data_IF_299903127926
#
_entry.id   IF_299903127926
#
_cell.length_a   1.000
_cell.length_b   1.000
_cell.length_c   1.000
_cell.angle_alpha   90.00
_cell.angle_beta   90.00
_cell.angle_gamma   90.00
#
_symmetry.space_group_name_H-M   'P 1'
#
loop_
_entity.id
_entity.type
_entity.pdbx_description
1 polymer ?
#
# COMPACT_ATOMS: atom_id res chain seq x y z
N UNK A 1 76.82 -18.56 -9.15
CA UNK A 1 75.48 -18.57 -8.71
C UNK A 1 75.08 -17.52 -8.47
N UNK A 2 75.45 -16.60 -7.63
CA UNK A 2 74.89 -15.30 -6.89
C UNK A 2 73.96 -15.02 -7.78
N UNK A 3 74.33 -14.65 -8.96
CA UNK A 3 73.66 -13.78 -10.10
C UNK A 3 71.97 -14.24 -10.73
N UNK A 4 72.11 -15.72 -11.05
CA UNK A 4 71.20 -16.18 -11.69
C UNK A 4 70.00 -16.14 -9.98
N UNK A 5 70.28 -16.35 -8.92
CA UNK A 5 69.30 -16.51 -7.72
C UNK A 5 68.84 -15.11 -7.89
N UNK A 6 69.27 -13.78 -8.12
CA UNK A 6 68.43 -12.61 -8.06
C UNK A 6 67.64 -12.16 -9.23
N UNK A 7 68.01 -12.79 -10.18
CA UNK A 7 66.78 -12.78 -11.46
C UNK A 7 65.26 -13.73 -11.45
N UNK A 8 65.58 -14.58 -10.51
CA UNK A 8 64.28 -15.78 -9.82
C UNK A 8 63.78 -14.98 -9.21
N UNK A 9 64.41 -13.94 -8.22
CA UNK A 9 63.83 -13.35 -7.12
C UNK A 9 62.95 -12.03 -7.72
N UNK A 10 63.76 -11.48 -8.45
CA UNK A 10 63.20 -10.27 -8.86
C UNK A 10 62.17 -10.89 -10.09
N UNK A 11 62.22 -11.79 -10.77
CA UNK A 11 60.84 -12.41 -11.62
C UNK A 11 59.71 -13.02 -11.27
N UNK A 12 59.76 -13.99 -9.90
CA UNK A 12 58.44 -13.73 -9.28
C UNK A 12 58.15 -12.33 -8.39
N UNK A 13 58.71 -11.63 -8.43
CA UNK A 13 58.01 -10.36 -7.20
C UNK A 13 57.79 -9.67 -8.45
N UNK A 14 57.93 -9.43 -9.48
CA UNK A 14 57.02 -8.95 -10.62
C UNK A 14 55.99 -9.95 -11.36
N UNK A 15 56.04 -11.18 -11.42
CA UNK A 15 54.86 -11.94 -11.68
C UNK A 15 53.54 -12.23 -10.60
N UNK A 16 53.84 -11.76 -9.42
CA UNK A 16 52.91 -11.97 -8.01
C UNK A 16 52.96 -10.50 -8.07
N UNK A 17 53.39 -8.98 -8.97
CA UNK A 17 52.96 -7.71 -8.34
C UNK A 17 51.70 -8.00 -9.64
N UNK A 18 51.97 -8.58 -10.91
CA UNK A 18 51.23 -8.42 -12.09
C UNK A 18 50.10 -9.16 -11.76
N UNK A 19 50.26 -10.21 -11.26
CA UNK A 19 48.82 -11.23 -10.87
C UNK A 19 48.13 -10.43 -9.81
N UNK A 20 48.36 -9.82 -9.10
CA UNK A 20 47.61 -9.32 -8.00
C UNK A 20 46.99 -7.52 -8.80
N UNK A 21 47.66 -7.03 -9.71
CA UNK A 21 47.49 -5.49 -10.25
C UNK A 21 45.93 -6.40 -11.32
N UNK A 22 46.12 -7.36 -11.83
CA UNK A 22 45.14 -7.79 -12.77
C UNK A 22 43.81 -8.38 -11.98
N UNK A 23 44.31 -9.09 -11.32
CA UNK A 23 42.79 -9.31 -9.85
C UNK A 23 42.51 -8.22 -9.50
N UNK A 24 42.74 -7.26 -8.77
CA UNK A 24 42.27 -6.32 -8.26
C UNK A 24 41.51 -5.38 -9.34
N UNK A 25 41.63 -4.99 -10.51
CA UNK A 25 41.34 -4.87 -11.51
C UNK A 25 39.75 -5.44 -11.82
N UNK A 26 40.23 -7.01 -11.99
CA UNK A 26 38.82 -7.90 -12.49
C UNK A 26 37.56 -7.28 -11.35
N UNK A 27 37.96 -7.94 -10.03
CA UNK A 27 37.20 -7.22 -8.79
C UNK A 27 36.85 -6.34 -9.06
N UNK A 28 37.59 -4.94 -9.18
CA UNK A 28 36.92 -3.34 -9.57
C UNK A 28 35.80 -3.62 -10.58
N UNK A 29 35.93 -4.21 -11.48
CA UNK A 29 34.69 -4.00 -12.78
C UNK A 29 33.57 -5.25 -12.19
N UNK A 30 33.69 -6.03 -11.61
CA UNK A 30 32.69 -6.87 -11.04
C UNK A 30 31.92 -5.90 -10.21
N UNK A 31 32.29 -5.19 -9.38
CA UNK A 31 32.10 -4.50 -8.32
C UNK A 31 31.06 -3.08 -8.87
N UNK A 32 31.34 -2.59 -10.20
CA UNK A 32 30.69 -2.01 -10.62
C UNK A 32 29.33 -2.14 -11.41
N UNK A 33 29.66 -3.29 -11.83
CA UNK A 33 28.39 -4.06 -12.23
C UNK A 33 26.94 -4.40 -10.82
N UNK A 34 27.62 -4.94 -9.94
CA UNK A 34 26.87 -5.32 -8.59
C UNK A 34 26.06 -4.13 -8.20
N UNK A 35 27.21 -2.47 -8.48
CA UNK A 35 26.73 -1.66 -7.76
C UNK A 35 26.07 -1.21 -8.54
N UNK A 36 25.71 -1.16 -10.05
CA UNK A 36 24.66 -0.97 -11.31
C UNK A 36 23.79 -1.66 -11.03
N UNK A 37 23.84 -2.86 -10.79
CA UNK A 37 22.55 -3.50 -10.54
C UNK A 37 21.40 -3.42 -9.56
N UNK A 38 22.43 -2.95 -8.50
CA UNK A 38 21.47 -2.93 -6.90
C UNK A 38 21.40 -1.40 -7.25
N UNK A 39 21.27 -0.07 -8.07
CA UNK A 39 20.88 0.66 -8.40
C UNK A 39 19.83 0.76 -9.42
N UNK A 40 20.09 -0.32 -10.19
CA UNK A 40 18.87 -0.28 -11.30
C UNK A 40 17.25 -1.42 -10.67
N UNK A 41 17.69 -2.41 -9.27
CA UNK A 41 16.97 -3.15 -8.65
C UNK A 41 15.78 -1.76 -7.98
N UNK A 42 16.79 -0.85 -7.27
CA UNK A 42 16.33 0.25 -6.55
C UNK A 42 14.98 1.11 -7.66
N UNK A 43 15.11 0.92 -8.56
CA UNK A 43 15.08 2.09 -9.86
C UNK A 43 13.45 0.96 -10.62
N UNK A 44 13.48 -0.61 -10.08
CA UNK A 44 12.46 -1.21 -10.30
C UNK A 44 13.19 -1.80 -11.70
N UNK A 45 14.25 -1.50 -12.63
CA UNK A 45 14.46 -2.16 -14.12
C UNK A 45 15.43 -3.48 -13.54
N UNK A 46 13.92 -4.95 -12.66
CA UNK A 46 14.57 -5.70 -12.08
C UNK A 46 15.34 -6.78 -13.71
N UNK A 47 15.04 -6.86 -15.14
CA UNK A 47 15.35 -7.53 -15.91
C UNK A 47 17.13 -6.94 -15.71
N UNK A 48 17.15 -5.74 -16.17
CA UNK A 48 18.34 -5.03 -16.16
C UNK A 48 19.34 -5.39 -14.87
N UNK A 49 18.61 -5.29 -13.46
CA UNK A 49 19.46 -5.71 -12.85
C UNK A 49 20.09 -6.78 -12.76
N UNK A 50 19.20 -8.11 -12.95
CA UNK A 50 19.86 -9.08 -13.02
C UNK A 50 20.72 -9.58 -13.89
N UNK A 51 20.65 -8.88 -15.34
CA UNK A 51 21.44 -8.89 -16.02
C UNK A 51 23.02 -8.69 -15.77
N UNK A 52 23.43 -7.45 -14.61
CA UNK A 52 24.26 -6.83 -13.96
C UNK A 52 25.08 -7.55 -13.25
N UNK A 53 23.69 -8.21 -11.69
CA UNK A 53 24.47 -8.45 -11.06
C UNK A 53 24.93 -10.10 -11.26
N UNK A 54 24.15 -10.92 -12.61
CA UNK A 54 25.00 -11.85 -12.73
C UNK A 54 26.37 -12.01 -13.97
N UNK A 55 26.43 -10.77 -14.18
CA UNK A 55 27.92 -10.61 -14.87
C UNK A 55 29.25 -10.24 -14.07
N UNK A 56 28.49 -9.66 -13.14
CA UNK A 56 29.61 -9.32 -11.45
C UNK A 56 29.55 -10.70 -10.81
N UNK A 57 28.28 -11.55 -10.90
CA UNK A 57 28.99 -12.67 -10.40
C UNK A 57 29.74 -13.65 -10.72
N UNK A 58 29.49 -13.80 -12.15
CA UNK A 58 30.68 -14.41 -12.96
C UNK A 58 32.05 -13.86 -12.70
N UNK A 59 32.59 -12.38 -12.90
CA UNK A 59 33.71 -12.40 -12.57
C UNK A 59 34.28 -12.89 -11.27
N UNK A 60 33.58 -11.91 -9.97
CA UNK A 60 33.93 -12.89 -8.76
C UNK A 60 34.40 -14.04 -8.58
N UNK A 61 33.21 -15.44 -9.41
CA UNK A 61 33.29 -16.74 -9.19
C UNK A 61 34.72 -16.74 -9.93
N UNK A 62 35.24 -16.35 -10.78
CA UNK A 62 35.86 -16.50 -11.67
C UNK A 62 36.93 -16.16 -10.86
N UNK A 63 37.10 -15.47 -10.33
CA UNK A 63 38.42 -15.09 -9.47
C UNK A 63 38.41 -15.75 -7.94
N UNK A 64 37.60 -16.46 -7.66
CA UNK A 64 37.43 -17.66 -6.46
C UNK A 64 36.99 -16.79 -5.46
N UNK A 65 37.07 -15.02 -5.21
CA UNK A 65 36.52 -14.19 -4.28
C UNK A 65 35.41 -14.68 -3.16
N UNK A 66 35.64 -15.05 -2.28
CA UNK A 66 34.82 -16.04 -1.49
C UNK A 66 33.27 -14.77 -0.68
N UNK A 67 33.72 -13.57 -0.31
CA UNK A 67 33.27 -12.42 0.16
C UNK A 67 32.30 -12.02 -0.98
N UNK A 68 33.27 -11.52 -1.85
CA UNK A 68 32.06 -10.59 -3.12
C UNK A 68 30.71 -11.49 -3.76
N UNK A 69 31.64 -13.35 -3.42
CA UNK A 69 30.76 -13.95 -4.09
C UNK A 69 29.05 -14.13 -3.82
N UNK A 70 29.48 -14.01 -1.95
CA UNK A 70 28.16 -13.77 -0.88
C UNK A 70 27.58 -12.95 -1.00
N UNK A 71 28.24 -11.98 -1.20
CA UNK A 71 27.73 -10.77 -1.40
C UNK A 71 26.63 -11.09 -2.37
N UNK A 72 27.32 -10.65 -3.48
CA UNK A 72 26.47 -10.77 -4.88
C UNK A 72 25.46 -12.43 -4.83
N UNK A 73 25.40 -12.95 -4.08
CA UNK A 73 23.88 -13.86 -3.98
C UNK A 73 23.24 -13.27 -3.18
N UNK A 74 23.51 -12.41 -1.89
CA UNK A 74 22.84 -11.74 -1.31
C UNK A 74 21.91 -10.56 -1.99
N UNK A 75 23.02 -9.82 -2.90
CA UNK A 75 21.45 -8.96 -3.90
C UNK A 75 21.22 -9.30 -4.84
N UNK A 76 21.24 -10.95 -5.14
CA UNK A 76 20.26 -11.60 -6.14
C UNK A 76 19.18 -11.65 -5.55
N UNK A 77 19.30 -12.56 -4.01
CA UNK A 77 18.47 -12.90 -3.33
C UNK A 77 17.28 -11.62 -2.71
N UNK A 78 17.96 -10.15 -2.76
CA UNK A 78 17.04 -9.26 -2.48
C UNK A 78 16.25 -8.86 -3.61
N UNK A 79 16.80 -8.81 -4.96
CA UNK A 79 16.22 -8.87 -6.33
C UNK A 79 15.02 -9.20 -6.23
N UNK A 80 15.37 -10.67 -6.15
CA UNK A 80 13.88 -11.50 -6.44
C UNK A 80 12.85 -11.20 -5.03
N UNK A 81 13.21 -11.19 -3.82
CA UNK A 81 12.49 -10.52 -3.24
C UNK A 81 11.57 -9.29 -3.39
N UNK A 82 12.21 -8.12 -4.28
CA UNK A 82 11.76 -7.51 -4.80
C UNK A 82 10.72 -7.71 -5.79
N UNK A 83 11.14 -8.38 -6.57
CA UNK A 83 10.16 -9.10 -7.67
C UNK A 83 8.99 -9.88 -7.08
N UNK A 84 9.06 -10.18 -5.82
CA UNK A 84 8.16 -11.02 -5.01
C UNK A 84 7.75 -12.33 -5.34
N UNK A 85 9.36 -13.02 -5.53
CA UNK A 85 9.73 -13.87 -6.17
C UNK A 85 10.28 -15.03 -4.55
N UNK A 86 9.59 -15.29 -3.39
CA UNK A 86 9.97 -15.61 -2.17
C UNK A 86 11.06 -17.32 -2.87
N UNK A 87 10.53 -18.32 -3.59
CA UNK A 87 11.62 -19.13 -3.51
C UNK A 87 13.07 -18.68 -4.29
N UNK A 88 13.12 -18.14 -5.22
CA UNK A 88 14.14 -17.78 -6.11
C UNK A 88 14.99 -16.64 -5.21
N UNK A 89 14.56 -16.13 -3.98
CA UNK A 89 15.05 -15.23 -3.49
C UNK A 89 15.73 -16.14 -2.20
N UNK A 90 15.07 -17.60 -1.61
CA UNK A 90 15.50 -18.05 -0.46
C UNK A 90 16.54 -19.02 -1.42
N UNK A 91 16.61 -19.10 -2.22
CA UNK A 91 17.67 -20.05 -2.86
C UNK A 91 18.81 -19.07 -3.06
N UNK A 92 18.50 -17.82 -3.09
CA UNK A 92 19.98 -17.17 -2.93
C UNK A 92 20.38 -16.98 -1.98
N UNK A 93 19.51 -16.52 -1.19
CA UNK A 93 19.62 -15.93 0.17
C UNK A 93 20.93 -17.43 1.06
N UNK A 94 20.12 -18.84 0.78
CA UNK A 94 20.72 -19.95 1.23
C UNK A 94 22.53 -19.71 0.69
N UNK A 95 22.62 -20.09 -0.63
CA UNK A 95 23.72 -19.77 -1.35
C UNK A 95 24.37 -18.43 -0.70
N UNK A 96 24.32 -17.15 -0.35
CA UNK A 96 25.00 -16.66 0.47
C UNK A 96 25.32 -16.79 2.00
N UNK A 97 24.27 -17.38 2.98
CA UNK A 97 24.51 -18.11 3.98
C UNK A 97 25.34 -19.07 4.03
N UNK A 98 26.04 -19.97 2.63
CA UNK A 98 26.76 -21.22 2.83
C UNK A 98 28.05 -20.42 2.84
N UNK A 99 28.50 -19.22 2.32
CA UNK A 99 29.71 -18.49 2.15
C UNK A 99 29.91 -17.91 3.01
N UNK A 100 29.05 -17.24 3.90
CA UNK A 100 29.39 -16.35 5.08
C UNK A 100 29.37 -17.06 6.28
N UNK A 101 29.04 -18.14 6.53
CA UNK A 101 29.45 -19.03 7.57
C UNK A 101 31.06 -19.81 6.84
N UNK A 102 31.01 -20.58 5.81
CA UNK A 102 32.47 -20.64 5.56
C UNK A 102 33.86 -19.65 5.91
N UNK A 103 33.57 -18.44 5.83
CA UNK A 103 33.92 -16.69 6.13
C UNK A 103 33.32 -16.27 7.75
N UNK A 104 33.12 -17.32 7.77
CA UNK A 104 32.85 -16.91 9.60
C UNK A 104 32.50 -15.92 9.86
N UNK A 105 31.57 -15.05 8.76
CA UNK A 105 31.26 -13.51 8.94
C UNK A 105 29.61 -13.92 9.82
N UNK A 106 29.18 -13.86 11.18
CA UNK A 106 28.42 -13.64 11.87
C UNK A 106 27.01 -12.90 11.92
N UNK A 107 27.70 -11.81 11.78
CA UNK A 107 26.69 -10.81 11.70
C UNK A 107 26.07 -10.44 10.34
N UNK A 108 26.49 -11.01 8.93
CA UNK A 108 26.34 -11.07 7.93
C UNK A 108 25.29 -13.01 7.87
N UNK A 109 25.57 -13.08 8.45
CA UNK A 109 24.86 -14.88 8.75
C UNK A 109 23.25 -14.45 9.41
N UNK A 110 24.08 -13.73 10.49
CA UNK A 110 22.27 -13.79 11.20
C UNK A 110 21.39 -12.83 10.37
N UNK A 111 21.97 -11.95 9.62
CA UNK A 111 21.32 -10.82 8.61
C UNK A 111 20.62 -11.83 7.91
N UNK A 112 21.20 -12.55 7.41
CA UNK A 112 20.91 -13.65 5.97
C UNK A 112 19.57 -14.73 6.78
N UNK A 113 19.62 -15.11 8.06
CA UNK A 113 18.77 -15.96 8.65
C UNK A 113 17.74 -14.94 8.73
N UNK A 114 17.88 -14.09 9.34
CA UNK A 114 15.90 -13.39 9.64
C UNK A 114 15.98 -12.69 7.99
N UNK A 115 16.41 -12.80 7.29
CA UNK A 115 16.05 -12.46 5.85
C UNK A 115 15.36 -13.70 5.60
N UNK A 116 16.19 -15.10 5.67
CA UNK A 116 15.22 -16.21 5.30
C UNK A 116 14.10 -16.34 6.46
N UNK A 117 14.01 -16.29 7.71
CA UNK A 117 12.81 -16.19 8.44
C UNK A 117 11.88 -15.30 8.09
N UNK A 118 12.20 -14.34 7.61
CA UNK A 118 11.39 -13.51 6.85
C UNK A 118 10.71 -13.91 5.53
N UNK A 119 11.55 -14.33 4.82
CA UNK A 119 11.11 -15.14 3.91
C UNK A 119 10.66 -16.58 4.17
N UNK A 120 10.69 -17.57 5.03
CA UNK A 120 9.93 -18.26 5.79
C UNK A 120 9.36 -18.39 6.53
N UNK A 121 8.81 -16.79 7.45
CA UNK A 121 8.20 -16.39 8.18
C UNK A 121 7.13 -16.49 7.93
N UNK A 122 5.99 -17.63 8.57
CA UNK A 122 4.81 -18.49 8.30
C UNK A 122 4.12 -17.31 7.90
N UNK A 123 3.18 -16.91 6.87
CA UNK A 123 2.36 -16.30 7.07
C UNK A 123 1.28 -16.08 8.23
N UNK A 124 0.78 -15.28 9.08
CA UNK A 124 0.18 -15.15 10.02
C UNK A 124 -1.34 -15.24 9.29
N UNK A 125 -2.38 -15.29 9.56
CA UNK A 125 -3.62 -14.81 9.01
C UNK A 125 -4.37 -14.08 10.46
N UNK A 126 -4.63 -13.06 10.05
CA UNK A 126 -5.27 -12.13 11.48
C UNK A 126 -6.60 -11.53 10.73
N UNK A 127 -7.66 -11.74 11.45
CA UNK A 127 -8.85 -10.86 11.05
C UNK A 127 -8.94 -9.41 11.31
N UNK A 128 -9.50 -8.58 10.70
CA UNK A 128 -10.05 -6.95 11.20
C UNK A 128 -11.88 -6.70 11.17
N UNK A 129 -12.62 -6.90 11.69
CA UNK A 129 -14.24 -5.71 11.84
C UNK A 129 -14.06 -4.94 11.93
N UNK A 130 -14.43 -4.12 10.90
CA UNK A 130 -14.91 -2.70 10.85
C UNK A 130 -16.04 -2.95 11.66
N UNK A 131 -16.31 -2.05 12.28
CA UNK A 131 -17.71 -1.54 12.33
C UNK A 131 -17.95 -0.15 12.28
N UNK A 132 -18.63 0.53 10.68
CA UNK A 132 -18.98 1.60 10.31
C UNK A 132 -20.14 2.22 10.75
N UNK A 133 -20.50 3.52 9.89
CA UNK A 133 -21.74 3.98 10.53
C UNK A 133 -22.83 3.22 9.55
N UNK A 134 -22.58 2.61 8.49
CA UNK A 134 -23.49 2.27 8.01
C UNK A 134 -23.37 0.26 7.97
N UNK A 135 -22.34 -0.18 7.80
CA UNK A 135 -22.55 -1.40 8.09
C UNK A 135 -20.87 -1.81 9.12
N UNK A 136 -20.70 -3.37 8.62
CA UNK A 136 -19.86 -4.30 9.19
C UNK A 136 -19.12 -4.74 7.99
N UNK A 137 -18.36 -4.86 8.46
CA UNK A 137 -16.96 -5.14 7.02
C UNK A 137 -15.92 -6.21 8.08
N UNK A 138 -15.41 -7.17 7.41
CA UNK A 138 -14.57 -8.35 7.62
C UNK A 138 -13.62 -8.39 6.67
N UNK A 139 -12.38 -8.32 6.84
CA UNK A 139 -11.00 -8.54 6.46
C UNK A 139 -10.45 -9.65 6.99
N UNK A 140 -9.97 -10.50 6.07
CA UNK A 140 -8.92 -11.32 6.65
C UNK A 140 -7.63 -11.26 6.03
N UNK A 141 -6.60 -10.90 6.09
CA UNK A 141 -4.82 -10.18 6.29
C UNK A 141 -4.04 -11.70 6.52
N UNK A 142 -3.49 -12.10 5.19
CA UNK A 142 -2.26 -12.55 5.75
C UNK A 142 -0.46 -11.82 5.75
N UNK A 143 -0.09 -11.68 6.95
CA UNK A 143 0.84 -10.52 7.62
C UNK A 143 1.98 -11.73 7.34
N UNK A 144 2.97 -11.17 7.40
CA UNK A 144 4.60 -11.06 7.50
C UNK A 144 5.19 -10.29 7.65
N UNK A 145 5.99 -10.41 8.76
CA UNK A 145 7.07 -9.79 8.82
C UNK A 145 8.35 -9.71 8.19
N UNK A 146 9.04 -8.45 7.83
CA UNK A 146 10.26 -8.37 6.77
C UNK A 146 10.88 -8.42 7.44
N UNK A 147 12.05 -8.49 7.38
CA UNK A 147 13.86 -8.87 7.64
C UNK A 147 14.26 -7.09 8.85
N UNK A 148 13.32 -6.47 8.55
CA UNK A 148 13.53 -5.09 9.05
C UNK A 148 12.30 -4.70 9.76
N UNK A 149 11.43 -5.60 10.33
CA UNK A 149 10.86 -6.05 11.06
C UNK A 149 9.41 -4.87 10.59
N UNK A 150 9.39 -4.69 9.20
CA UNK A 150 7.92 -3.91 8.70
C UNK A 150 7.16 -5.17 8.48
N UNK A 151 5.83 -4.70 8.86
CA UNK A 151 4.75 -5.54 8.56
C UNK A 151 4.34 -5.49 6.94
N UNK A 152 4.08 -6.66 6.13
CA UNK A 152 3.69 -6.73 4.80
C UNK A 152 2.78 -7.51 5.06
N UNK A 153 1.48 -7.29 4.16
CA UNK A 153 0.40 -7.70 4.28
C UNK A 153 -0.41 -8.51 3.16
N UNK A 154 -1.08 -9.19 2.63
CA UNK A 154 -2.04 -9.70 1.81
C UNK A 154 -3.48 -9.62 2.16
N UNK A 155 -4.40 -9.34 1.35
CA UNK A 155 -5.85 -9.17 1.66
C UNK A 155 -6.31 -10.34 1.03
N UNK A 156 -6.53 -11.36 2.15
CA UNK A 156 -6.86 -13.50 1.48
C UNK A 156 -8.61 -13.20 1.12
N UNK A 157 -9.10 -12.30 1.95
CA UNK A 157 -10.81 -12.53 1.56
C UNK A 157 -11.34 -10.57 2.29
N UNK A 158 -12.35 -10.51 1.61
CA UNK A 158 -13.55 -9.82 2.50
C UNK A 158 -14.80 -9.79 2.44
N UNK A 159 -15.72 -9.30 3.56
CA UNK A 159 -16.83 -9.35 3.08
C UNK A 159 -17.43 -8.31 4.07
N UNK A 160 -19.15 -7.83 3.74
CA UNK A 160 -19.74 -6.49 4.36
C UNK A 160 -21.36 -7.19 4.08
N UNK A 161 -21.75 -6.48 5.45
CA UNK A 161 -23.36 -6.04 5.80
C UNK A 161 -23.67 -5.09 6.65
N UNK A 162 -24.85 -4.52 5.86
CA UNK A 162 -25.21 -3.14 6.07
C UNK A 162 -26.34 -3.13 6.68
N UNK A 163 -26.22 -2.96 8.43
CA UNK A 163 -27.11 -3.40 9.09
C UNK A 163 -27.32 -1.74 10.06
N UNK A 164 -26.92 -1.10 9.15
CA UNK A 164 -26.89 1.10 9.41
C UNK A 164 -26.62 0.97 11.07
N UNK A 165 -25.45 0.46 11.49
CA UNK A 165 -25.08 0.83 12.76
C UNK A 165 -25.53 2.18 13.60
N UNK A 166 -25.61 3.22 13.31
CA UNK A 166 -25.44 4.54 13.25
C UNK A 166 -27.08 4.99 13.49
N UNK A 167 -27.66 4.48 12.62
CA UNK A 167 -29.38 4.53 12.93
C UNK A 167 -29.74 4.18 14.57
N UNK A 168 -29.06 3.70 15.40
CA UNK A 168 -29.15 3.23 16.78
C UNK A 168 -30.66 2.54 17.17
N UNK A 169 -31.15 2.31 16.13
CA UNK A 169 -32.47 1.33 16.74
C UNK A 169 -31.80 0.01 17.24
N UNK A 170 -33.03 -0.44 17.96
CA UNK A 170 -32.63 -1.80 19.07
C UNK A 170 -32.97 -2.87 17.41
N UNK A 171 -33.54 -2.64 16.22
CA UNK A 171 -33.21 -3.42 15.68
C UNK A 171 -31.77 -3.43 14.48
N UNK A 172 -31.30 -2.34 14.14
CA UNK A 172 -29.92 -2.34 13.62
C UNK A 172 -28.95 -2.81 14.87
N UNK A 173 -28.89 -2.28 16.07
CA UNK A 173 -28.36 -2.92 17.31
C UNK A 173 -27.86 -4.48 17.02
N UNK A 174 -29.01 -5.20 16.74
CA UNK A 174 -29.17 -6.52 17.16
C UNK A 174 -28.35 -7.26 15.87
N UNK A 175 -28.59 -6.10 14.75
CA UNK A 175 -28.54 -6.75 13.53
C UNK A 175 -26.72 -6.53 13.19
N UNK A 176 -26.43 -5.54 13.79
CA UNK A 176 -24.66 -5.15 13.97
C UNK A 176 -24.49 -6.30 15.13
N UNK A 177 -24.85 -6.65 16.15
CA UNK A 177 -23.98 -7.38 16.85
C UNK A 177 -23.88 -9.21 16.28
N UNK A 178 -24.94 -9.81 15.47
CA UNK A 178 -25.41 -10.61 14.66
C UNK A 178 -24.20 -11.18 13.61
N UNK A 179 -24.11 -9.50 13.12
CA UNK A 179 -22.69 -9.35 12.19
C UNK A 179 -21.89 -9.61 12.87
N UNK A 180 -21.64 -8.93 13.77
CA UNK A 180 -20.13 -9.32 14.35
C UNK A 180 -19.91 -10.56 14.81
N UNK A 181 -20.67 -11.21 15.30
CA UNK A 181 -20.44 -12.88 16.04
C UNK A 181 -20.38 -13.36 14.76
N UNK A 182 -21.12 -13.32 13.53
CA UNK A 182 -21.02 -13.79 12.30
C UNK A 182 -19.46 -13.62 11.74
N UNK A 183 -18.98 -12.78 11.57
CA UNK A 183 -18.06 -12.33 10.83
C UNK A 183 -16.59 -13.21 12.26
N UNK A 184 -16.58 -13.27 12.86
CA UNK A 184 -16.02 -14.30 14.26
C UNK A 184 -16.28 -15.29 13.68
N UNK A 185 -17.15 -15.81 13.88
CA UNK A 185 -17.51 -17.23 13.57
C UNK A 185 -16.48 -17.61 12.15
N UNK A 186 -16.96 -16.81 11.04
CA UNK A 186 -16.42 -17.16 9.81
C UNK A 186 -14.75 -16.60 10.29
N UNK A 187 -14.21 -16.06 10.89
CA UNK A 187 -12.57 -16.03 10.99
C UNK A 187 -12.44 -17.36 12.11
N UNK A 188 -12.39 -17.86 12.45
CA UNK A 188 -12.46 -18.76 13.19
C UNK A 188 -12.78 -20.23 12.72
N UNK A 189 -13.75 -20.06 11.89
CA UNK A 189 -14.05 -21.66 11.58
C UNK A 189 -13.32 -22.08 10.31
N UNK A 190 -13.63 -20.96 9.28
CA UNK A 190 -13.01 -21.47 7.69
C UNK A 190 -11.71 -20.62 7.74
N UNK A 191 -11.32 -19.48 8.22
CA UNK A 191 -9.77 -19.06 8.41
C UNK A 191 -8.99 -19.59 9.53
N UNK A 192 -9.28 -20.36 10.12
CA UNK A 192 -8.48 -21.08 11.59
C UNK A 192 -7.99 -19.84 11.87
N UNK A 193 -8.68 -18.64 12.41
CA UNK A 193 -7.54 -17.23 12.88
C UNK A 193 -8.15 -17.56 14.18
N UNK A 194 -6.97 -17.93 15.54
CA UNK A 194 -6.86 -17.72 16.88
C UNK A 194 -7.47 -16.60 17.53
N UNK A 195 -8.52 -16.69 18.64
CA UNK A 195 -9.48 -15.19 19.19
C UNK A 195 -8.21 -14.00 19.01
N UNK A 196 -7.25 -14.26 19.68
CA UNK A 196 -6.20 -13.08 19.90
C UNK A 196 -5.85 -12.17 18.54
N UNK A 197 -6.18 -12.83 17.61
CA UNK A 197 -5.75 -12.26 16.28
C UNK A 197 -7.21 -11.89 15.63
N UNK A 198 -8.24 -11.98 15.94
CA UNK A 198 -9.38 -11.35 15.75
C UNK A 198 -9.50 -9.73 16.24
N UNK A 199 -9.37 -8.65 15.39
CA UNK A 199 -9.55 -7.25 15.87
C UNK A 199 -10.88 -6.45 15.33
N UNK A 200 -11.59 -6.45 16.92
CA UNK A 200 -13.43 -5.61 16.01
C UNK A 200 -12.75 -4.25 16.48
N UNK A 201 -13.21 -2.95 15.25
CA UNK A 201 -12.67 -1.89 16.07
C UNK A 201 -14.37 -0.72 14.81
N UNK A 202 -14.38 0.04 15.88
CA UNK A 202 -15.34 1.09 15.60
C UNK A 202 -14.69 2.05 14.93
N UNK A 203 -15.34 2.42 13.82
CA UNK A 203 -14.57 3.39 12.88
C UNK A 203 -14.93 5.20 13.35
N UNK A 204 -14.58 5.66 12.80
CA UNK A 204 -14.66 7.52 13.96
C UNK A 204 -15.37 7.71 13.27
N UNK A 205 -16.14 7.41 12.15
CA UNK A 205 -17.60 8.07 11.87
C UNK A 205 -18.68 7.55 13.13
N UNK A 206 -18.50 6.34 13.26
CA UNK A 206 -19.62 5.56 13.95
C UNK A 206 -19.16 6.16 15.46
N UNK A 207 -18.14 6.34 15.49
CA UNK A 207 -17.45 6.69 16.80
C UNK A 207 -18.22 8.51 17.46
N UNK A 208 -17.86 9.09 16.71
CA UNK A 208 -18.79 10.30 15.90
C UNK A 208 -20.06 10.59 16.50
N UNK A 209 -20.74 9.19 15.90
CA UNK A 209 -22.64 9.68 15.66
C UNK A 209 -22.95 8.58 17.48
N UNK A 210 -22.33 7.92 17.74
CA UNK A 210 -22.67 7.06 19.56
C UNK A 210 -22.06 8.37 20.42
N UNK A 211 -20.67 8.97 20.48
CA UNK A 211 -20.56 10.06 21.46
C UNK A 211 -21.45 10.80 21.27
N UNK A 212 -22.32 11.77 20.08
CA UNK A 212 -22.63 12.78 20.13
C UNK A 212 -24.20 12.25 21.07
N UNK A 213 -24.33 10.96 21.51
CA UNK A 213 -25.28 10.44 22.42
C UNK A 213 -25.57 9.55 23.23
N UNK A 214 -23.85 10.19 23.78
CA UNK A 214 -23.42 9.45 24.92
C UNK A 214 -23.95 8.03 24.90
N UNK A 215 -23.92 7.79 23.79
CA UNK A 215 -23.75 5.70 23.73
C UNK A 215 -22.96 4.77 23.13
N UNK A 216 -21.69 5.27 23.69
CA UNK A 216 -20.03 4.35 22.76
C UNK A 216 -20.02 2.97 23.64
N UNK A 217 -20.30 3.42 25.20
CA UNK A 217 -20.31 2.13 26.48
C UNK A 217 -21.18 1.80 25.77
N UNK A 218 -22.36 1.50 26.13
CA UNK A 218 -24.19 0.89 25.97
C UNK A 218 -23.58 0.27 24.34
N UNK A 219 -22.73 0.92 22.96
CA UNK A 219 -23.26 0.04 21.82
C UNK A 219 -22.26 -0.74 22.00
N UNK A 220 -20.99 -0.66 22.60
CA UNK A 220 -19.62 -1.72 22.51
C UNK A 220 -20.17 -2.73 23.55
N UNK A 221 -21.08 -2.67 24.13
CA UNK A 221 -21.35 -3.80 25.22
C UNK A 221 -22.39 -4.64 24.52
N UNK A 222 -23.21 -3.99 23.54
CA UNK A 222 -23.79 -5.07 22.72
C UNK A 222 -23.63 -5.70 21.60
N UNK A 223 -22.42 -5.13 21.08
CA UNK A 223 -21.99 -5.10 19.85
C UNK A 223 -20.64 -6.84 20.29
N UNK A 224 -20.65 -6.42 21.51
CA UNK A 224 -19.59 -8.05 22.28
C UNK A 224 -20.29 -9.31 22.44
N UNK A 225 -19.29 -10.34 21.97
CA UNK A 225 -20.34 -11.35 21.67
C UNK A 225 -20.38 -12.10 23.57
N UNK A 226 -21.67 -12.82 23.95
CA UNK A 226 -21.73 -13.35 25.13
C UNK A 226 -20.42 -14.76 24.73
N UNK A 227 -19.66 -14.64 26.29
CA UNK A 227 -18.84 -15.48 26.61
C UNK A 227 -17.43 -15.42 25.53
N UNK A 228 -17.15 -13.77 25.06
CA UNK A 228 -16.25 -13.53 24.41
C UNK A 228 -14.89 -13.92 25.19
N UNK A 229 -13.63 -14.60 25.09
CA UNK A 229 -12.48 -14.65 25.66
C UNK A 229 -11.96 -13.33 26.52
N UNK A 230 -11.35 -13.58 27.44
CA UNK A 230 -10.85 -12.42 28.61
C UNK A 230 -9.69 -11.27 27.98
N UNK A 231 -8.93 -11.92 26.80
CA UNK A 231 -8.62 -10.78 25.61
C UNK A 231 -9.37 -10.13 24.66
N UNK A 232 -11.13 -10.41 24.72
CA UNK A 232 -11.15 -9.98 23.58
C UNK A 232 -12.33 -8.35 23.72
N UNK A 233 -11.59 -7.26 22.78
CA UNK A 233 -11.98 -6.03 22.99
C UNK A 233 -12.26 -5.48 22.07
N UNK A 234 -13.82 -4.49 21.91
CA UNK A 234 -14.34 -3.82 20.74
C UNK A 234 -13.06 -2.22 21.29
N UNK A 235 -12.40 -2.29 20.09
CA UNK A 235 -11.53 -0.80 20.17
C UNK A 235 -12.98 0.00 19.17
N UNK A 236 -12.16 1.78 19.81
CA UNK A 236 -12.68 2.57 18.32
C UNK A 236 -11.54 3.13 18.69
N UNK A 237 -11.44 4.44 17.25
CA UNK A 237 -10.42 5.20 16.22
C UNK A 237 -10.94 6.54 16.94
N UNK A 238 -10.52 7.49 16.60
CA UNK A 238 -10.48 8.97 16.24
C UNK A 238 -10.30 9.52 14.66
N UNK A 239 -10.91 10.72 14.41
CA UNK A 239 -10.47 10.64 12.81
C UNK A 239 -8.94 11.32 12.43
N UNK A 240 -7.69 11.42 13.42
CA UNK A 240 -6.59 11.46 13.35
C UNK A 240 -6.05 10.35 13.24
N UNK A 241 -6.73 9.19 13.93
CA UNK A 241 -6.07 7.98 13.94
C UNK A 241 -6.41 7.11 12.87
N UNK A 242 -7.79 7.28 12.37
CA UNK A 242 -8.03 6.68 11.25
C UNK A 242 -7.50 6.75 9.92
N UNK A 243 -7.07 8.59 9.95
CA UNK A 243 -6.38 8.90 9.07
C UNK A 243 -4.87 7.89 8.69
N UNK A 244 -4.45 8.57 10.18
CA UNK A 244 -2.64 7.77 9.88
C UNK A 244 -2.40 6.34 9.99
N UNK A 245 -3.61 5.36 9.80
CA UNK A 245 -3.91 3.92 9.85
C UNK A 245 -4.33 3.67 8.37
N UNK A 246 -5.05 4.50 8.16
CA UNK A 246 -5.26 4.35 6.52
C UNK A 246 -3.91 4.67 5.72
N UNK A 247 -3.12 4.98 5.74
CA UNK A 247 -1.81 5.73 5.59
C UNK A 247 -0.90 4.47 5.86
N UNK A 248 -1.06 4.02 6.83
CA UNK A 248 0.15 2.80 7.23
C UNK A 248 -0.51 1.81 6.57
N UNK A 249 -1.80 1.36 6.21
CA UNK A 249 -2.38 0.11 5.68
C UNK A 249 -2.23 0.38 3.98
N UNK A 250 -1.90 1.58 3.49
CA UNK A 250 -2.28 2.13 2.22
C UNK A 250 -1.28 2.34 1.46
N UNK A 251 -0.40 2.89 2.09
CA UNK A 251 1.09 3.01 1.29
C UNK A 251 2.76 2.32 2.16
N UNK A 252 2.99 1.67 0.45
CA UNK A 252 4.30 0.63 0.89
C UNK A 252 5.15 0.94 1.97
N UNK A 253 5.53 0.26 2.89
CA UNK A 253 6.40 1.02 3.74
C UNK A 253 7.68 1.87 3.61
N UNK A 254 8.25 1.70 2.65
CA UNK A 254 9.66 2.16 1.98
C UNK A 254 9.03 4.04 0.98
N UNK A 255 8.02 4.24 1.45
CA UNK A 255 7.13 5.25 0.51
C UNK A 255 6.41 6.29 1.84
N UNK A 256 5.79 5.31 2.76
CA UNK A 256 5.14 6.25 4.16
C UNK A 256 5.81 7.56 4.19
N UNK A 257 6.89 7.85 4.63
CA UNK A 257 7.94 9.44 4.73
C UNK A 257 7.76 10.13 3.71
N UNK A 258 7.71 9.99 2.11
CA UNK A 258 8.07 10.71 0.99
C UNK A 258 6.86 10.84 0.72
N UNK A 259 5.90 10.42 0.81
CA UNK A 259 4.50 9.86 0.34
C UNK A 259 3.43 10.70 1.00
N UNK A 260 1.95 10.53 0.76
CA UNK A 260 0.57 10.96 1.09
C UNK A 260 -0.34 10.26 1.15
N UNK A 261 -1.54 9.93 1.56
CA UNK A 261 -2.52 9.74 1.43
C UNK A 261 -3.97 10.58 0.51
N UNK A 262 -4.60 10.19 0.29
CA UNK A 262 -6.47 11.21 0.06
C UNK A 262 -7.46 10.26 -0.22
N UNK A 263 -7.88 9.71 0.96
CA UNK A 263 -8.96 9.28 0.50
C UNK A 263 -10.35 9.48 0.50
N UNK A 264 -11.35 9.21 -0.44
CA UNK A 264 -11.93 10.39 -1.15
C UNK A 264 -13.19 9.54 -1.01
N UNK A 265 -14.07 9.50 0.47
CA UNK A 265 -15.24 8.92 0.82
C UNK A 265 -16.73 9.70 0.08
N UNK A 266 -17.51 8.80 0.63
CA UNK A 266 -18.93 9.48 -0.07
C UNK A 266 -19.26 10.91 0.78
N UNK A 267 -19.08 11.10 1.85
CA UNK A 267 -19.33 12.33 2.72
C UNK A 267 -18.12 13.56 3.02
N UNK A 268 -17.09 12.64 2.64
CA UNK A 268 -16.64 13.75 3.52
C UNK A 268 -14.79 13.05 2.86
N UNK A 269 -13.54 13.92 2.69
CA UNK A 269 -12.38 13.25 1.95
C UNK A 269 -11.25 13.63 3.01
N UNK A 270 -10.39 12.58 3.80
CA UNK A 270 -9.57 12.55 4.73
C UNK A 270 -8.49 12.02 4.43
N UNK A 271 -6.89 12.29 5.32
CA UNK A 271 -5.48 12.00 4.86
C UNK A 271 -4.70 12.14 4.95
N UNK A 272 -3.56 12.36 4.91
CA UNK A 272 -2.38 12.80 5.75
C UNK A 272 -1.12 12.04 4.94
N UNK A 273 -0.10 12.73 6.04
CA UNK A 273 1.20 12.11 5.26
C UNK A 273 2.15 12.15 6.92
N UNK A 274 2.89 11.30 6.78
CA UNK A 274 4.04 11.40 8.12
C UNK A 274 4.83 13.03 7.76
N UNK A 275 5.50 13.58 9.10
CA UNK A 275 5.94 14.74 8.73
C UNK A 275 7.64 14.22 8.56
N UNK A 276 8.26 13.87 9.12
CA UNK A 276 9.16 12.98 9.18
C UNK A 276 9.94 11.81 9.57
N UNK A 277 10.91 11.77 10.22
CA UNK A 277 11.55 10.38 10.96
C UNK A 277 11.29 10.87 12.59
N UNK A 278 10.39 11.47 12.54
CA UNK A 278 9.64 11.94 14.43
C UNK A 278 8.52 11.00 14.52
N UNK A 279 7.86 10.36 13.24
CA UNK A 279 7.05 9.40 13.35
C UNK A 279 5.38 10.29 13.51
N UNK A 280 5.87 11.45 13.36
CA UNK A 280 4.04 12.46 14.22
C UNK A 280 3.52 12.47 12.42
N UNK A 281 2.32 12.27 12.86
CA UNK A 281 1.34 12.18 11.79
C UNK A 281 0.58 13.64 11.46
N UNK A 282 0.65 14.53 10.00
CA UNK A 282 -0.36 14.76 10.16
C UNK A 282 -1.42 15.09 9.17
N UNK A 283 -2.94 14.79 9.66
CA UNK A 283 -3.72 14.67 8.96
C UNK A 283 -4.74 15.88 8.25
N UNK A 284 -4.98 15.42 7.44
CA UNK A 284 -6.29 16.48 6.56
C UNK A 284 -7.04 16.28 6.12
N UNK A 285 -8.48 16.91 6.35
CA UNK A 285 -9.42 16.34 6.31
C UNK A 285 -10.22 17.52 5.34
N UNK A 286 -11.09 17.54 4.74
CA UNK A 286 -12.32 18.25 3.96
C UNK A 286 -13.31 17.45 4.13
N UNK A 287 -14.64 18.29 4.39
CA UNK A 287 -16.32 18.10 4.80
C UNK A 287 -16.85 17.69 3.51
N UNK A 288 -16.10 17.18 2.31
CA UNK A 288 -16.50 17.18 1.01
C UNK A 288 -16.06 15.64 0.23
N UNK A 289 -17.29 14.43 -0.03
CA UNK A 289 -16.65 13.47 -0.74
C UNK A 289 -17.90 13.67 -1.85
N UNK A 290 -17.57 12.25 -2.72
CA UNK A 290 -18.38 12.16 -3.71
C UNK A 290 -20.02 12.42 -3.78
N UNK A 291 -20.53 11.67 -2.40
CA UNK A 291 -22.25 12.02 -2.58
C UNK A 291 -22.14 13.35 -1.81
N UNK A 292 -21.88 14.07 -1.12
CA UNK A 292 -21.84 15.77 -0.18
C UNK A 292 -21.91 16.40 -1.31
N UNK A 293 -20.67 16.06 -2.10
CA UNK A 293 -20.54 17.26 -3.37
C UNK A 293 -21.70 16.97 -4.58
N UNK A 294 -21.93 15.97 -4.66
CA UNK A 294 -23.59 15.78 -5.72
C UNK A 294 -24.65 16.47 -5.10
N UNK A 295 -24.83 16.18 -3.85
CA UNK A 295 -26.32 16.79 -3.14
C UNK A 295 -26.31 18.20 -2.77
N UNK A 296 -24.69 18.81 -2.98
CA UNK A 296 -24.67 20.32 -2.94
C UNK A 296 -24.92 20.98 -4.66
N UNK A 297 -24.31 20.57 -5.57
CA UNK A 297 -24.77 20.57 -6.95
C UNK A 297 -26.63 20.54 -6.94
N UNK A 298 -27.00 19.38 -6.46
CA UNK A 298 -28.23 19.49 -6.48
C UNK A 298 -29.08 20.26 -5.72
N UNK A 299 -28.65 21.06 -4.67
CA UNK A 299 -29.17 22.34 -4.35
C UNK A 299 -29.37 23.22 -5.28
N UNK A 300 -29.10 23.29 -6.34
CA UNK A 300 -29.24 24.25 -7.76
C UNK A 300 -30.08 23.76 -8.66
N UNK A 301 -30.74 22.79 -8.22
CA UNK A 301 -31.82 22.44 -9.42
C UNK A 301 -31.32 21.95 -10.98
N UNK A 302 -30.17 21.55 -11.45
CA UNK A 302 -29.87 21.68 -12.73
C UNK A 302 -31.04 20.21 -13.43
N UNK A 303 -30.99 21.16 -14.50
CA UNK A 303 -31.96 20.41 -15.54
C UNK A 303 -31.49 19.17 -15.98
N UNK A 304 -30.31 19.26 -16.32
CA UNK A 304 -29.59 18.20 -16.94
C UNK A 304 -27.99 17.68 -16.87
N UNK A 305 -27.42 17.27 -17.10
CA UNK A 305 -25.92 16.38 -17.09
C UNK A 305 -24.75 17.96 -17.40
N UNK A 306 -25.79 18.98 -18.46
CA UNK A 306 -24.44 19.63 -18.86
C UNK A 306 -24.53 20.89 -17.59
N UNK A 307 -25.35 20.93 -17.29
CA UNK A 307 -25.60 21.95 -16.06
C UNK A 307 -25.15 22.10 -14.94
N UNK A 308 -25.66 20.49 -14.72
CA UNK A 308 -25.10 19.78 -13.03
C UNK A 308 -23.71 19.79 -13.12
N UNK A 309 -22.64 19.93 -14.35
CA UNK A 309 -21.34 19.61 -14.69
C UNK A 309 -20.75 20.82 -14.65
N UNK A 310 -21.56 21.96 -15.21
CA UNK A 310 -21.45 23.59 -15.12
C UNK A 310 -21.37 24.07 -13.62
N UNK A 311 -22.37 23.42 -12.67
CA UNK A 311 -22.62 23.94 -11.79
C UNK A 311 -21.74 23.54 -10.61
N UNK A 312 -21.55 22.38 -10.82
CA UNK A 312 -19.96 21.33 -10.31
C UNK A 312 -18.44 22.23 -10.18
N UNK A 313 -18.23 22.74 -11.38
CA UNK A 313 -16.81 22.98 -11.95
C UNK A 313 -17.31 24.94 -11.15
N UNK A 314 -18.10 25.30 -10.94
CA UNK A 314 -19.07 26.65 -11.01
C UNK A 314 -18.61 26.68 -8.98
N UNK A 315 -19.01 25.68 -8.09
CA UNK A 315 -18.92 25.42 -6.92
C UNK A 315 -17.51 25.08 -6.69
N UNK A 316 -17.03 24.32 -7.29
CA UNK A 316 -15.05 23.94 -7.02
C UNK A 316 -14.50 25.53 -7.12
N UNK A 317 -14.49 26.07 -8.38
CA UNK A 317 -13.44 27.35 -8.36
C UNK A 317 -14.21 28.29 -7.80
N UNK A 318 -15.32 28.83 -7.23
CA UNK A 318 -16.02 29.58 -6.37
C UNK A 318 -15.42 29.38 -4.89
N UNK A 319 -16.13 28.36 -4.76
CA UNK A 319 -15.82 27.70 -2.86
C UNK A 319 -14.83 27.14 -2.75
N UNK A 320 -14.86 25.93 -3.22
CA UNK A 320 -14.18 24.71 -2.73
C UNK A 320 -12.34 24.66 -3.06
N UNK A 321 -12.21 25.18 -4.02
CA UNK A 321 -10.58 25.47 -4.23
C UNK A 321 -9.96 26.30 -2.99
N UNK A 322 -11.05 27.28 -2.72
CA UNK A 322 -10.31 27.85 -1.33
C UNK A 322 -10.21 27.25 -0.27
N UNK A 323 -11.22 26.46 0.44
CA UNK A 323 -10.97 25.22 1.33
C UNK A 323 -9.86 24.69 1.41
N UNK A 324 -9.81 24.43 -0.31
CA UNK A 324 -8.59 23.16 -0.31
C UNK A 324 -6.67 24.01 -0.30
N UNK A 325 -6.90 25.08 -0.74
CA UNK A 325 -6.12 25.73 -0.43
C UNK A 325 -5.16 26.43 0.62
N UNK A 326 -6.82 26.59 1.57
CA UNK A 326 -6.23 27.10 3.01
C UNK A 326 -5.79 25.94 4.24
N UNK A 327 -6.49 24.81 3.57
CA UNK A 327 -6.10 23.76 3.95
C UNK A 327 -4.50 22.67 3.94
N UNK A 328 -4.21 23.19 2.42
CA UNK A 328 -3.26 22.97 2.09
C UNK A 328 -2.10 24.03 2.42
N UNK A 329 -2.57 25.29 2.66
CA UNK A 329 -1.21 26.65 3.17
C UNK A 329 -0.75 26.11 5.07
N UNK A 330 -1.79 25.25 5.56
CA UNK A 330 -1.66 25.34 6.69
C UNK A 330 -1.02 23.72 7.36
N UNK A 331 -0.76 22.94 5.88
CA UNK A 331 -0.20 21.86 5.67
C UNK A 331 1.15 21.51 4.24
N UNK A 332 1.73 22.15 4.27
CA UNK A 332 2.86 22.89 3.38
C UNK A 332 3.61 21.11 3.14
N UNK A 333 3.83 20.07 3.83
CA UNK A 333 4.12 18.92 3.89
C UNK A 333 3.22 17.81 2.45
N UNK A 334 1.99 18.51 2.41
CA UNK A 334 1.28 17.69 2.12
C UNK A 334 1.49 18.24 -0.25
N UNK A 335 1.91 19.35 -0.19
CA UNK A 335 2.64 19.88 -1.41
C UNK A 335 3.99 19.08 -1.40
N UNK A 336 5.02 18.86 -0.59
CA UNK A 336 6.54 19.11 -1.13
C UNK A 336 6.82 17.59 -1.03
N UNK A 337 5.41 16.70 -0.83
CA UNK A 337 6.07 15.02 -0.88
C UNK A 337 5.37 14.95 -2.49
N UNK A 338 6.48 13.57 -3.44
CA UNK A 338 6.82 13.52 -4.39
C UNK A 338 5.73 12.72 -5.53
N UNK A 339 4.53 12.19 -4.42
CA UNK A 339 3.74 11.41 -4.89
C UNK A 339 2.68 11.93 -3.85
N UNK A 340 1.49 11.12 -4.16
CA UNK A 340 0.08 11.44 -3.31
C UNK A 340 -0.57 9.92 -4.16
N UNK A 341 -1.05 9.54 -3.00
CA UNK A 341 -1.70 7.99 -3.07
C UNK A 341 -2.96 8.85 -2.92
N UNK A 342 -4.40 8.17 -3.82
CA UNK A 342 -5.69 7.74 -3.96
C UNK A 342 -6.21 7.01 -3.38
N UNK A 343 -7.24 7.14 -2.39
CA UNK A 343 -8.43 5.95 -2.04
C UNK A 343 -9.74 6.58 -2.11
N UNK A 344 -10.47 6.00 -2.36
CA UNK A 344 -12.27 5.90 -2.38
C UNK A 344 -12.71 4.95 -3.48
N UNK A 345 -14.41 4.76 -3.37
CA UNK A 345 -14.96 4.49 -4.65
C UNK A 345 -15.10 4.73 -5.51
N UNK A 346 -15.12 6.58 -5.74
CA UNK A 346 -14.55 6.83 -7.27
C UNK A 346 -13.48 7.11 -7.42
N UNK A 347 -12.31 7.12 -6.89
CA UNK A 347 -11.45 6.67 -7.55
C UNK A 347 -10.96 5.58 -8.61
N UNK A 348 -11.54 4.29 -7.82
CA UNK A 348 -11.11 2.81 -7.99
C UNK A 348 -12.09 2.69 -9.70
N UNK A 349 -13.38 3.99 -9.47
CA UNK A 349 -14.31 3.17 -10.41
C UNK A 349 -13.49 4.54 -11.31
N UNK A 350 -13.13 5.71 -11.35
CA UNK A 350 -11.97 6.18 -12.35
C UNK A 350 -10.91 5.49 -13.28
N UNK A 351 -10.00 5.14 -11.97
CA UNK A 351 -9.20 3.49 -12.40
C UNK A 351 -9.45 2.09 -13.67
N UNK A 352 -10.38 2.10 -12.90
CA UNK A 352 -11.44 0.88 -13.37
C UNK A 352 -11.83 1.23 -15.39
N UNK A 353 -12.40 2.24 -15.53
CA UNK A 353 -12.72 2.02 -16.35
C UNK A 353 -11.97 3.02 -17.48
N UNK A 354 -10.71 3.30 -16.93
CA UNK A 354 -9.39 3.83 -18.34
C UNK A 354 -8.55 3.15 -18.39
N UNK A 355 -8.30 1.85 -17.02
CA UNK A 355 -7.37 0.91 -17.57
C UNK A 355 -7.48 -0.27 -16.74
N UNK A 356 -8.87 -1.06 -17.30
CA UNK A 356 -9.22 -2.34 -16.90
C UNK A 356 -8.39 -3.59 -17.16
N UNK A 357 -7.26 -2.75 -17.92
CA UNK A 357 -5.82 -4.02 -18.06
C UNK A 357 -4.98 -3.93 -16.79
N UNK A 358 -4.96 -3.63 -15.84
CA UNK A 358 -4.72 -2.68 -14.79
C UNK A 358 -5.39 -2.65 -13.07
N UNK A 359 -6.67 -3.70 -13.22
CA UNK A 359 -7.41 -4.14 -12.15
C UNK A 359 -6.78 -5.43 -10.82
N UNK A 360 -5.90 -5.53 -11.61
CA UNK A 360 -5.12 -6.57 -10.16
C UNK A 360 -3.74 -6.12 -9.85
N UNK A 361 -3.77 -4.64 -10.53
CA UNK A 361 -2.39 -3.59 -9.91
C UNK A 361 -2.68 -3.36 -8.82
N UNK A 362 -1.77 -3.49 -7.63
CA UNK A 362 -2.03 -2.62 -6.39
C UNK A 362 -1.87 -1.62 -6.31
N UNK A 363 -1.11 -0.88 -7.28
CA UNK A 363 -0.76 0.60 -7.58
C UNK A 363 -1.23 1.38 -9.10
N UNK A 364 -2.14 1.69 -9.52
CA UNK A 364 -2.46 2.60 -10.76
C UNK A 364 -2.19 3.98 -11.02
N UNK A 365 -0.84 4.40 -11.54
CA UNK A 365 -1.09 5.68 -11.82
C UNK A 365 -1.89 6.74 -12.64
N UNK A 366 -2.57 7.84 -11.94
CA UNK A 366 -3.50 8.27 -12.73
C UNK A 366 -2.94 9.99 -12.70
N UNK A 367 -2.72 10.35 -14.38
CA UNK A 367 -2.89 11.95 -14.03
C UNK A 367 -3.86 13.18 -14.33
N UNK A 368 -3.61 13.82 -14.27
CA UNK A 368 -4.96 15.07 -14.14
C UNK A 368 -5.38 14.87 -15.36
N UNK A 369 -4.19 14.75 -16.21
CA UNK A 369 -5.01 14.58 -18.27
C UNK A 369 -6.23 13.09 -18.19
N UNK A 370 -5.62 12.32 -17.21
CA UNK A 370 -6.32 11.12 -17.29
C UNK A 370 -7.94 11.23 -16.61
N UNK A 371 -8.16 12.11 -15.59
CA UNK A 371 -9.18 12.65 -14.54
C UNK A 371 -9.98 13.56 -15.50
N UNK A 372 -9.64 14.74 -16.30
CA UNK A 372 -9.78 15.28 -17.55
C UNK A 372 -10.29 14.69 -18.64
N UNK A 373 -9.95 14.15 -18.90
CA UNK A 373 -10.41 12.47 -20.60
C UNK A 373 -11.53 12.05 -19.76
N UNK A 374 -11.49 11.56 -18.58
CA UNK A 374 -12.57 10.77 -18.08
C UNK A 374 -13.78 11.50 -18.04
N UNK A 375 -13.54 13.04 -17.28
CA UNK A 375 -15.13 13.63 -17.05
C UNK A 375 -15.15 14.42 -18.54
N UNK A 376 -14.74 14.40 -19.38
CA UNK A 376 -15.04 14.53 -20.98
C UNK A 376 -15.91 13.09 -21.39
N UNK A 377 -15.13 12.46 -21.68
CA UNK A 377 -15.72 10.85 -21.60
C UNK A 377 -17.45 10.33 -20.97
N UNK A 378 -17.35 10.78 -19.60
CA UNK A 378 -18.61 10.48 -18.63
C UNK A 378 -19.80 11.77 -19.45
N UNK A 379 -19.51 12.66 -19.50
CA UNK A 379 -20.14 14.28 -20.39
C UNK A 379 -20.70 13.39 -21.57
N UNK A 380 -20.12 13.34 -22.37
CA UNK A 380 -20.17 12.81 -23.38
C UNK A 380 -20.82 11.83 -24.19
N UNK A 381 -20.78 10.54 -23.41
CA UNK A 381 -20.97 9.38 -23.80
C UNK A 381 -20.69 8.34 -22.61
N UNK A 382 -21.39 8.73 -21.42
CA UNK A 382 -21.75 7.67 -19.99
C UNK A 382 -21.62 6.23 -20.72
N UNK A 383 -22.75 5.68 -21.25
CA UNK A 383 -22.99 4.13 -21.50
C UNK A 383 -21.59 3.89 -21.93
N UNK A 384 -21.01 4.53 -23.10
CA UNK A 384 -19.86 3.94 -23.71
C UNK A 384 -18.66 3.89 -22.47
N UNK A 385 -18.82 4.65 -22.52
CA UNK A 385 -17.37 5.30 -20.84
C UNK A 385 -17.27 3.85 -19.34
N UNK A 386 -19.06 3.63 -19.13
CA UNK A 386 -18.81 2.79 -18.24
C UNK A 386 -18.95 1.36 -18.28
N UNK A 387 -18.68 1.24 -20.22
CA UNK A 387 -18.49 -0.30 -20.99
C UNK A 387 -17.10 0.06 -21.71
N UNK A 388 -15.81 -0.11 -21.05
CA UNK A 388 -14.79 0.35 -21.46
C UNK A 388 -14.41 -1.20 -22.32
N UNK A 389 -13.85 -0.65 -23.81
CA UNK A 389 -13.14 -2.04 -24.38
C UNK A 389 -12.18 -2.37 -23.84
N UNK A 390 -12.70 -3.98 -23.78
CA UNK A 390 -11.44 -4.85 -22.96
C UNK A 390 -10.87 -6.01 -23.57
N UNK A 391 -11.62 -5.76 -25.31
CA UNK A 391 -10.87 -7.01 -26.50
C UNK A 391 -9.32 -7.11 -26.52
N UNK A 392 -8.31 -5.87 -25.72
CA UNK A 392 -6.73 -5.91 -25.95
C UNK A 392 -6.16 -6.93 -24.62
N UNK A 393 -7.35 -7.66 -23.80
CA UNK A 393 -6.33 -7.91 -22.48
C UNK A 393 -6.67 -9.83 -23.17
N UNK A 394 -5.36 -10.26 -23.31
CA UNK A 394 -5.20 -11.52 -24.08
C UNK A 394 -4.94 -12.41 -22.90
N UNK A 395 -4.49 -12.17 -21.70
CA UNK A 395 -4.97 -13.35 -20.70
C UNK A 395 -6.31 -13.67 -20.25
N UNK A 396 -6.74 -14.45 -19.80
CA UNK A 396 -8.18 -14.94 -19.70
C UNK A 396 -8.51 -14.65 -18.21
N UNK A 397 -7.81 -14.94 -16.93
CA UNK A 397 -7.88 -14.30 -15.58
C UNK A 397 -8.34 -13.37 -15.86
N UNK A 398 -7.36 -12.32 -16.13
CA UNK A 398 -7.56 -10.87 -16.30
C UNK A 398 -8.33 -10.60 -17.00
N UNK A 399 -9.00 -10.69 -18.15
CA UNK A 399 -10.46 -10.20 -18.35
C UNK A 399 -11.84 -10.69 -17.74
N UNK A 400 -11.50 -11.82 -17.32
CA UNK A 400 -12.30 -12.15 -16.49
C UNK A 400 -12.66 -11.23 -15.24
N UNK A 401 -11.16 -10.91 -14.03
CA UNK A 401 -11.54 -10.05 -12.97
C UNK A 401 -11.42 -8.67 -13.81
N UNK A 402 -11.63 -8.13 -14.82
CA UNK A 402 -11.37 -7.09 -15.44
C UNK A 402 -13.11 -6.53 -15.29
N UNK A 403 -14.12 -7.62 -15.99
CA UNK A 403 -15.49 -7.75 -16.57
C UNK A 403 -16.24 -7.67 -15.30
N UNK A 404 -15.27 -8.81 -14.32
CA UNK A 404 -16.44 -8.33 -12.24
C UNK A 404 -15.86 -7.04 -11.86
N UNK A 405 -14.83 -6.83 -12.00
CA UNK A 405 -14.52 -5.24 -11.59
C UNK A 405 -15.44 -4.25 -12.35
N UNK A 406 -15.51 -4.04 -13.68
CA UNK A 406 -16.34 -3.35 -14.55
C UNK A 406 -17.87 -3.03 -13.77
N UNK A 407 -18.28 -4.63 -13.57
CA UNK A 407 -19.79 -4.88 -13.21
C UNK A 407 -19.96 -4.17 -12.03
N UNK A 408 -19.16 -4.46 -11.02
CA UNK A 408 -19.03 -3.93 -9.60
C UNK A 408 -19.22 -2.09 -9.85
N UNK A 409 -18.27 -1.68 -10.52
CA UNK A 409 -18.14 0.00 -10.67
C UNK A 409 -19.37 0.73 -11.39
N UNK A 410 -19.92 -0.29 -12.62
CA UNK A 410 -21.39 0.27 -12.97
C UNK A 410 -22.76 0.62 -11.71
N UNK A 411 -22.54 -0.38 -10.98
CA UNK A 411 -23.56 -0.60 -10.03
C UNK A 411 -23.29 0.15 -8.61
N UNK A 412 -22.55 0.96 -8.66
CA UNK A 412 -21.62 1.99 -7.82
C UNK A 412 -21.87 3.06 -7.84
N UNK A 413 -21.86 3.86 -8.73
CA UNK A 413 -22.05 5.37 -8.93
C UNK A 413 -22.85 5.78 -9.96
N UNK A 414 -23.50 6.55 -10.11
CA UNK A 414 -24.70 7.34 -11.20
C UNK A 414 -23.65 8.40 -12.29
N UNK A 415 -23.87 8.62 -13.11
CA UNK A 415 -23.58 9.68 -14.47
C UNK A 415 -22.66 11.20 -13.46
N UNK A 416 -23.59 11.49 -12.65
CA UNK A 416 -23.76 12.37 -11.39
C UNK A 416 -22.09 12.82 -10.63
N UNK A 417 -22.63 11.45 -10.24
CA UNK A 417 -21.79 11.33 -9.26
C UNK A 417 -20.18 10.54 -9.87
N UNK A 418 -19.72 10.33 -11.20
CA UNK A 418 -18.86 10.25 -11.37
C UNK A 418 -17.97 11.62 -12.10
N UNK A 419 -19.35 12.57 -12.35
CA UNK A 419 -18.81 14.01 -13.04
C UNK A 419 -18.00 14.77 -11.94
N UNK A 420 -19.09 14.77 -11.00
CA UNK A 420 -18.67 15.55 -9.18
C UNK A 420 -17.23 14.98 -9.27
N UNK A 421 -17.34 13.75 -9.02
CA UNK A 421 -16.17 13.12 -8.14
C UNK A 421 -14.72 13.13 -9.16
N UNK A 422 -15.24 13.21 -10.61
CA UNK A 422 -13.81 13.40 -11.52
C UNK A 422 -13.47 14.91 -11.08
N UNK A 423 -14.31 16.00 -10.94
CA UNK A 423 -13.92 17.43 -10.46
C UNK A 423 -13.62 17.38 -9.18
N UNK A 424 -13.47 17.16 -8.58
CA UNK A 424 -13.14 17.00 -6.74
C UNK A 424 -11.81 16.66 -6.93
N UNK A 425 -11.36 15.51 -7.46
CA UNK A 425 -10.01 14.58 -8.11
C UNK A 425 -9.14 15.52 -8.86
N UNK A 426 -9.86 15.94 -10.08
CA UNK A 426 -9.04 17.11 -10.52
C UNK A 426 -8.52 18.49 -9.57
N UNK A 427 -9.12 19.17 -9.31
CA UNK A 427 -9.34 20.21 -8.42
C UNK A 427 -8.00 19.93 -7.31
N UNK A 428 -8.83 18.37 -6.78
CA UNK A 428 -7.07 18.38 -5.54
C UNK A 428 -6.12 18.14 -5.86
N UNK A 429 -5.93 17.42 -7.39
CA UNK A 429 -4.41 17.62 -8.09
C UNK A 429 -3.87 18.24 -8.22
N UNK A 430 -5.04 19.30 -8.73
CA UNK A 430 -4.17 20.88 -9.46
C UNK A 430 -3.67 21.61 -8.16
N UNK A 431 -4.40 21.64 -7.22
CA UNK A 431 -3.99 22.73 -6.14
C UNK A 431 -2.83 21.91 -4.96
N UNK A 432 -2.68 20.36 -4.79
CA UNK A 432 -1.18 19.64 -4.74
C UNK A 432 -0.78 19.76 -5.71
N UNK A 433 -0.46 19.81 -7.18
CA UNK A 433 0.58 20.26 -8.04
C UNK A 433 1.34 21.02 -8.26
N UNK A 434 1.56 21.65 -7.04
CA UNK A 434 1.75 23.60 -7.37
C UNK A 434 4.02 23.54 -7.00
N UNK A 435 4.68 22.32 -7.53
CA UNK A 435 6.03 22.47 -6.39
C UNK A 435 6.13 21.59 -8.15
N UNK A 436 7.70 22.10 -8.64
CA UNK A 436 8.34 21.01 -9.42
C UNK A 436 9.71 20.39 -8.60
N UNK A 437 9.83 18.67 -9.21
CA UNK A 437 9.03 17.97 -10.36
C UNK A 437 7.45 18.09 -10.10
N UNK A 438 6.65 17.72 -10.85
CA UNK A 438 5.55 17.36 -10.97
C UNK A 438 5.14 15.98 -9.74
N UNK A 439 4.03 16.37 -9.27
CA UNK A 439 3.39 15.45 -8.19
C UNK A 439 3.21 13.71 -9.34
N UNK A 440 3.45 12.86 -9.01
CA UNK A 440 2.32 12.18 -8.77
C UNK A 440 1.62 11.20 -8.13
N UNK A 441 0.32 10.86 -8.80
CA UNK A 441 -0.71 10.09 -8.10
C UNK A 441 -1.26 8.71 -8.56
N UNK A 442 -1.22 8.34 -7.14
CA UNK A 442 -1.57 6.56 -7.48
C UNK A 442 -2.96 6.51 -7.04
N UNK A 443 -3.69 5.50 -8.18
CA UNK A 443 -4.98 4.85 -7.29
C UNK A 443 -4.29 3.67 -6.50
N UNK A 444 -4.62 3.23 -4.86
CA UNK A 444 -4.37 2.12 -4.48
C UNK A 444 -5.60 1.20 -4.25
N UNK A 445 -5.62 0.35 -4.76
CA UNK A 445 -6.53 -0.98 -4.87
C UNK A 445 -7.15 -1.08 -3.39
N UNK A 446 -6.07 -1.42 -2.78
CA UNK A 446 -6.72 -1.76 -0.71
C UNK A 446 -6.89 -0.28 -0.09
N UNK A 447 -6.86 0.63 -0.60
CA UNK A 447 -7.31 1.76 0.34
C UNK A 447 -8.80 1.14 0.65
N UNK A 448 -9.12 0.71 0.56
CA UNK A 448 -10.91 0.54 0.97
C UNK A 448 -10.47 -0.42 2.37
N UNK A 449 -9.66 -0.97 2.29
CA UNK A 449 -9.46 -1.87 3.80
C UNK A 449 -8.48 -1.60 4.52
N UNK A 450 -7.82 -0.13 4.12
CA UNK A 450 -6.42 0.65 4.24
C UNK A 450 -6.36 0.79 6.14
N UNK A 451 -7.11 1.69 6.54
CA UNK A 451 -7.16 1.70 7.99
C UNK A 451 -7.41 0.59 8.87
N UNK A 452 -8.19 -0.19 8.47
CA UNK A 452 -8.03 -1.65 9.41
C UNK A 452 -6.87 -2.37 9.49
N UNK A 453 -6.18 -2.78 8.11
CA UNK A 453 -4.77 -3.62 7.53
C UNK A 453 -4.05 -2.54 8.04
N UNK A 454 -4.12 -1.12 8.33
CA UNK A 454 -3.14 -0.21 9.14
C UNK A 454 -2.83 -0.78 10.98
N UNK A 455 -4.26 -0.82 11.54
CA UNK A 455 -4.87 -0.58 12.58
C UNK A 455 -3.96 -2.19 13.38
N UNK A 456 -4.15 -3.16 12.49
CA UNK A 456 -3.43 -4.64 12.62
C UNK A 456 -1.85 -4.72 12.48
N UNK A 457 -1.64 -4.23 11.62
CA UNK A 457 0.04 -3.79 11.06
C UNK A 457 0.51 -3.11 12.38
N UNK A 458 0.05 -2.47 12.87
CA UNK A 458 0.83 -1.58 13.94
C UNK A 458 -0.05 -2.71 15.23
N UNK A 459 -0.04 -3.33 15.28
CA UNK A 459 -1.11 -3.99 16.63
C UNK A 459 -0.11 -5.58 16.61
N UNK A 460 0.58 -6.14 15.37
CA UNK A 460 1.50 -6.85 15.25
C UNK A 460 3.08 -6.47 15.33
N UNK A 461 2.93 -4.96 14.85
CA UNK A 461 4.42 -4.72 15.03
C UNK A 461 4.87 -4.23 16.85
N UNK A 462 4.08 -3.92 17.26
CA UNK A 462 3.82 -3.70 18.51
C UNK A 462 3.95 -5.18 19.54
N UNK A 463 3.60 -6.30 18.90
CA UNK A 463 3.43 -7.37 19.66
C UNK A 463 5.13 -7.69 19.47
N UNK A 464 5.40 -7.61 18.24
CA UNK A 464 6.96 -8.08 17.97
C UNK A 464 8.19 -7.43 18.24
N UNK A 465 8.12 -6.44 18.84
CA UNK A 465 8.81 -5.29 19.51
C UNK A 465 8.74 -5.84 20.86
N UNK A 466 7.33 -6.08 21.60
CA UNK A 466 7.78 -6.51 22.58
C UNK A 466 7.96 -7.90 23.07
N UNK A 467 8.03 -8.77 22.12
CA UNK A 467 8.84 -10.37 22.28
C UNK A 467 9.97 -9.88 22.03
N UNK A 468 10.83 -8.74 21.85
CA UNK A 468 11.89 -8.66 20.91
C UNK A 468 12.65 -8.33 22.13
N UNK A 469 12.28 -7.66 22.62
CA UNK A 469 12.87 -6.76 24.08
C UNK A 469 12.62 -7.79 25.20
N UNK A 470 11.85 -9.07 25.05
CA UNK A 470 11.81 -10.13 26.58
C UNK A 470 13.01 -10.98 26.41
#
# INVERSE_FOLDING_TARGET
>A
MKKYILFIFIGLFVIGTAGAQDYYRKINNALRYIKLGNTLREAQQYDLSEKYLRQGLQIITEQGDKYWEAATYENLGLLYKDQDKPEDAARYFNKALVLYRQLKMSLSEKALEQMLTGAEGKEQSYAGIEIGAKGVKLSILGIQLNSNGEVEYILKADSSVNPEPAALTPQSQQETADAVKKFIDIAKTRYAIAGDKIYVVISSGLKAELDKKDKTQEFIKTVTPPGADAGFSVRSVTSAEEAELAVLGTVPPKRRYSTSLIDIGSSKTNGGYFMDASQSFDAVYFPIGTKSYVSLVKNKNPFNINEFARYAETLFRDSLSRMVRDELGRRAGLRNRSATYLGGGIVWCIATYLHPEKCNDNYVELTPEDIRRFRSMVLNNFTKTIQPDISGITNETLMMDARKTISRAQNTYDQESLIAGAIWIDGLMKELNTTQPAKRFFFSKYAYVGWISGYISRAVAEEYKKKSEQ
#
